data_IF_658850560656
#
_entry.id   IF_658850560656
#
_cell.length_a   1.000
_cell.length_b   1.000
_cell.length_c   1.000
_cell.angle_alpha   90.00
_cell.angle_beta   90.00
_cell.angle_gamma   90.00
#
_symmetry.space_group_name_H-M   'P 1'
#
loop_
_entity.id
_entity.type
_entity.pdbx_description
1 polymer ?
#
# COMPACT_ATOMS: atom_id res chain seq x y z
N UNK A 1 0.45 2.15 -16.46
CA UNK A 1 0.82 3.69 -15.56
C UNK A 1 -0.90 4.57 -16.60
N UNK A 2 -1.83 4.71 -15.56
CA UNK A 2 -3.02 5.83 -15.94
C UNK A 2 -2.52 6.80 -15.45
N UNK A 3 -2.84 7.91 -16.52
CA UNK A 3 -2.43 9.65 -15.88
C UNK A 3 -4.10 10.19 -15.88
N UNK A 4 -4.41 10.53 -15.01
CA UNK A 4 -5.46 11.25 -14.70
C UNK A 4 -5.01 12.76 -15.14
N UNK A 5 -5.78 13.57 -16.14
CA UNK A 5 -5.70 14.87 -16.40
C UNK A 5 -7.20 15.34 -16.05
N UNK A 6 -6.71 16.57 -15.56
CA UNK A 6 -7.75 18.08 -15.71
C UNK A 6 -7.73 19.19 -16.22
N UNK A 7 -8.14 19.41 -17.22
CA UNK A 7 -8.42 20.31 -18.06
C UNK A 7 -8.71 21.69 -17.77
N UNK A 8 -8.58 22.86 -17.55
CA UNK A 8 -9.51 24.20 -17.60
C UNK A 8 -9.12 25.29 -18.10
N UNK A 9 -10.14 25.54 -19.07
CA UNK A 9 -10.32 26.75 -19.81
C UNK A 9 -10.51 27.59 -19.21
N UNK A 10 -9.76 28.89 -19.67
CA UNK A 10 -9.93 30.38 -19.20
C UNK A 10 -10.22 31.07 -20.89
N UNK A 11 -10.67 32.25 -20.86
CA UNK A 11 -10.68 32.90 -22.01
C UNK A 11 -9.64 34.02 -22.02
N UNK A 12 -8.49 33.58 -23.41
CA UNK A 12 -7.32 34.33 -23.29
C UNK A 12 -7.38 34.85 -24.45
N UNK A 13 -7.26 35.89 -25.36
CA UNK A 13 -6.04 37.31 -24.11
C UNK A 13 -7.58 38.19 -24.28
N UNK A 14 -7.53 39.01 -22.99
CA UNK A 14 -8.76 40.02 -22.21
C UNK A 14 -7.94 40.93 -23.60
N UNK A 15 -9.04 42.27 -23.93
CA UNK A 15 -8.49 43.51 -24.28
C UNK A 15 -7.58 44.08 -23.99
N UNK A 16 -7.08 44.10 -22.72
CA UNK A 16 -5.95 44.65 -21.74
C UNK A 16 -4.46 44.04 -22.82
N UNK A 17 -5.08 42.78 -22.15
CA UNK A 17 -3.25 42.36 -22.81
C UNK A 17 -3.22 42.46 -24.52
N UNK A 18 -4.15 42.26 -25.09
CA UNK A 18 -3.50 42.66 -26.48
C UNK A 18 -3.22 44.05 -26.56
N UNK A 19 -3.63 44.78 -25.82
CA UNK A 19 -2.71 46.45 -26.06
C UNK A 19 -1.45 46.35 -25.35
N UNK A 20 -1.36 45.57 -24.37
CA UNK A 20 0.16 45.72 -23.95
C UNK A 20 1.15 44.73 -24.90
N UNK A 21 0.56 43.86 -25.17
CA UNK A 21 1.54 42.75 -25.99
C UNK A 21 1.45 43.46 -27.71
N UNK A 22 1.07 44.31 -27.78
CA UNK A 22 0.72 45.14 -29.53
C UNK A 22 2.19 45.91 -28.87
N UNK A 23 2.27 46.82 -27.73
CA UNK A 23 3.35 47.39 -27.57
C UNK A 23 4.59 47.31 -27.22
N UNK A 24 4.69 45.65 -27.44
CA UNK A 24 6.12 44.91 -27.32
C UNK A 24 6.58 45.14 -28.14
N UNK A 25 7.94 45.83 -28.11
CA UNK A 25 9.00 45.94 -29.27
C UNK A 25 9.26 44.96 -30.05
N UNK A 26 9.88 43.90 -29.61
CA UNK A 26 9.88 42.36 -30.15
C UNK A 26 8.36 41.97 -31.46
N UNK A 27 7.66 42.34 -31.05
CA UNK A 27 6.44 42.22 -31.62
C UNK A 27 5.49 43.37 -32.69
N UNK A 28 6.20 44.31 -32.30
CA UNK A 28 4.88 45.84 -33.38
C UNK A 28 5.12 45.63 -34.47
N UNK A 29 6.36 45.25 -35.07
CA UNK A 29 6.24 45.12 -36.55
C UNK A 29 5.29 43.89 -37.23
N UNK A 30 4.87 42.67 -36.06
CA UNK A 30 4.28 41.34 -36.62
C UNK A 30 2.80 41.00 -36.17
N UNK A 31 2.38 42.65 -35.82
CA UNK A 31 0.63 42.94 -34.94
C UNK A 31 0.27 44.38 -35.08
N UNK A 32 1.27 44.85 -35.84
CA UNK A 32 0.58 46.32 -35.99
C UNK A 32 -0.54 46.41 -36.43
N UNK A 33 -1.03 45.83 -37.80
CA UNK A 33 -2.53 45.25 -38.55
C UNK A 33 -3.40 44.78 -37.91
N UNK A 34 -2.93 43.87 -36.84
CA UNK A 34 -4.14 42.84 -36.55
C UNK A 34 -5.25 43.25 -35.47
N UNK A 35 -6.75 42.86 -36.09
CA UNK A 35 -7.36 42.96 -35.11
C UNK A 35 -7.48 41.96 -34.20
N UNK A 36 -7.82 42.70 -33.17
CA UNK A 36 -8.11 41.58 -31.68
C UNK A 36 -8.93 40.61 -31.70
N UNK A 37 -10.19 40.31 -32.76
CA UNK A 37 -10.64 39.06 -32.91
C UNK A 37 -9.70 38.22 -34.15
N UNK A 38 -8.83 38.75 -34.99
CA UNK A 38 -8.00 37.33 -35.31
C UNK A 38 -6.63 37.29 -34.67
N UNK A 39 -6.66 38.35 -33.36
CA UNK A 39 -5.17 37.49 -32.70
C UNK A 39 -5.86 36.50 -31.83
N UNK A 40 -7.43 36.70 -31.10
CA UNK A 40 -7.67 35.89 -30.20
C UNK A 40 -7.87 34.68 -30.74
N UNK A 41 -8.58 34.65 -32.18
CA UNK A 41 -8.69 33.44 -32.60
C UNK A 41 -7.04 32.22 -33.15
N UNK A 42 -6.04 33.36 -32.87
CA UNK A 42 -4.69 32.54 -33.30
C UNK A 42 -4.31 32.42 -32.23
N UNK A 43 -3.88 32.83 -30.94
CA UNK A 43 -3.58 32.86 -30.24
C UNK A 43 -4.26 32.05 -28.78
N UNK A 44 -3.23 30.57 -28.58
CA UNK A 44 -3.39 29.65 -27.22
C UNK A 44 -2.18 29.27 -26.39
N UNK A 45 -2.79 30.36 -24.95
CA UNK A 45 -2.01 30.02 -23.84
C UNK A 45 -1.99 28.89 -23.26
N UNK A 46 -1.26 27.53 -22.91
CA UNK A 46 -0.99 26.31 -22.52
C UNK A 46 -0.15 26.13 -21.32
N UNK A 47 -0.71 26.00 -19.71
CA UNK A 47 0.15 25.42 -18.76
C UNK A 47 -0.44 24.71 -18.41
N UNK A 48 1.13 23.72 -18.22
CA UNK A 48 0.76 22.46 -17.79
C UNK A 48 1.71 21.95 -16.56
N UNK A 49 1.24 21.36 -15.40
CA UNK A 49 1.83 21.51 -14.09
C UNK A 49 0.75 20.65 -13.00
N UNK A 50 2.05 20.14 -12.45
CA UNK A 50 1.24 18.96 -11.57
C UNK A 50 0.27 19.74 -10.64
N UNK A 51 -0.77 18.98 -10.04
CA UNK A 51 -1.90 19.73 -9.29
C UNK A 51 -1.33 19.45 -7.96
N UNK A 52 -1.06 18.59 -7.79
CA UNK A 52 0.09 17.97 -6.33
C UNK A 52 0.97 17.26 -6.08
N UNK A 53 2.02 17.92 -5.49
CA UNK A 53 3.79 17.08 -5.22
C UNK A 53 3.37 15.90 -4.38
N UNK A 54 1.79 15.32 -4.23
CA UNK A 54 1.31 14.12 -4.19
C UNK A 54 1.72 13.01 -5.26
N UNK A 55 2.29 12.08 -5.13
CA UNK A 55 1.80 10.78 -5.54
C UNK A 55 1.18 9.79 -5.26
N UNK A 56 -0.11 9.39 -5.97
CA UNK A 56 -0.93 8.19 -5.46
C UNK A 56 -0.21 6.81 -5.83
N UNK A 57 0.22 6.51 -4.58
CA UNK A 57 0.90 4.47 -5.15
C UNK A 57 -0.33 3.99 -4.61
N UNK A 58 -1.17 3.60 -5.00
CA UNK A 58 -2.44 2.39 -5.09
C UNK A 58 -1.48 1.12 -5.45
N UNK A 59 -1.07 0.58 -4.34
CA UNK A 59 -0.70 -0.90 -4.26
C UNK A 59 -1.55 -2.13 -3.32
N UNK A 60 -2.09 -2.47 -4.39
CA UNK A 60 -2.87 -4.10 -3.37
C UNK A 60 -1.88 -4.88 -2.65
N UNK A 61 -1.77 -5.45 -1.28
CA UNK A 61 -1.37 -5.72 -0.10
C UNK A 61 -2.43 -6.58 -0.32
N UNK A 62 -1.84 -7.56 0.56
CA UNK A 62 -2.64 -9.23 0.81
C UNK A 62 -3.48 -9.39 1.67
N UNK A 63 -4.40 -9.36 1.97
CA UNK A 63 -5.44 -9.33 2.92
C UNK A 63 -5.22 -9.82 4.23
N UNK A 64 -4.71 -11.16 3.91
CA UNK A 64 -4.45 -12.25 4.88
C UNK A 64 -2.95 -12.92 4.77
N UNK A 65 -2.32 -12.61 5.28
CA UNK A 65 -0.99 -13.66 5.28
C UNK A 65 -1.16 -14.80 6.39
N UNK A 66 -0.43 -16.24 6.19
CA UNK A 66 -0.61 -16.93 7.33
C UNK A 66 -0.22 -16.62 8.49
N UNK A 67 0.23 -15.65 8.67
CA UNK A 67 0.92 -14.90 10.43
C UNK A 67 -0.30 -14.46 10.99
N UNK A 68 -1.07 -13.80 10.05
CA UNK A 68 -2.88 -12.60 10.61
C UNK A 68 -3.40 -13.78 10.88
N UNK A 69 -3.59 -15.17 10.44
CA UNK A 69 -4.48 -16.23 10.21
C UNK A 69 -3.99 -17.03 12.07
N UNK A 70 -2.83 -17.16 12.21
CA UNK A 70 -2.51 -17.92 13.33
C UNK A 70 -2.53 -17.03 14.55
N UNK A 71 -2.12 -15.61 14.22
CA UNK A 71 -2.32 -14.91 15.17
C UNK A 71 -4.26 -14.88 15.85
N UNK A 72 -5.15 -14.64 14.95
CA UNK A 72 -6.46 -14.52 15.15
C UNK A 72 -6.89 -15.80 15.80
N UNK A 73 -5.87 -17.10 15.68
CA UNK A 73 -6.37 -18.29 16.05
C UNK A 73 -6.05 -18.60 17.43
N UNK A 74 -5.03 -18.14 17.27
CA UNK A 74 -4.00 -18.32 18.79
C UNK A 74 -4.72 -16.80 19.76
N UNK A 75 -5.20 -16.02 19.11
CA UNK A 75 -5.80 -14.86 20.53
C UNK A 75 -7.48 -15.45 20.51
N UNK A 76 -8.41 -16.00 19.59
CA UNK A 76 -9.45 -17.14 20.35
C UNK A 76 -9.35 -17.56 21.12
N UNK A 77 -8.04 -18.75 20.81
CA UNK A 77 -7.86 -19.55 21.86
C UNK A 77 -7.21 -19.08 23.09
N UNK A 78 -6.59 -18.66 23.21
CA UNK A 78 -6.10 -17.46 24.20
C UNK A 78 -7.10 -16.72 25.06
N UNK A 79 -7.93 -16.26 24.43
CA UNK A 79 -9.07 -15.95 25.19
C UNK A 79 -9.96 -16.67 25.61
N UNK A 80 -10.56 -17.43 24.33
CA UNK A 80 -11.64 -18.20 25.58
C UNK A 80 -11.12 -18.98 26.17
N UNK A 81 -9.94 -20.05 25.95
CA UNK A 81 -9.57 -21.38 27.04
C UNK A 81 -8.89 -21.27 28.34
N UNK A 82 -8.32 -19.59 28.21
CA UNK A 82 -7.37 -18.50 28.99
C UNK A 82 -6.11 -20.25 28.90
N UNK A 83 -6.23 -20.68 28.09
CA UNK A 83 -4.64 -21.22 27.86
C UNK A 83 -3.89 -20.87 26.96
N UNK A 84 -2.32 -20.35 27.73
CA UNK A 84 -1.35 -19.69 26.74
C UNK A 84 -0.86 -20.75 26.01
N UNK A 85 0.33 -20.63 25.12
CA UNK A 85 1.04 -21.76 24.77
C UNK A 85 1.80 -22.41 25.42
N UNK A 86 1.92 -21.91 26.97
CA UNK A 86 2.91 -22.75 27.49
C UNK A 86 1.66 -24.27 28.49
N UNK A 87 0.56 -23.68 28.36
CA UNK A 87 -1.05 -24.89 28.63
C UNK A 87 -0.91 -26.03 27.35
N UNK A 88 -0.77 -25.43 26.45
CA UNK A 88 -0.32 -26.71 25.48
C UNK A 88 0.85 -27.26 25.49
N UNK A 89 1.99 -26.93 25.57
CA UNK A 89 3.26 -27.92 26.12
C UNK A 89 3.41 -28.68 27.78
N UNK A 90 2.53 -28.34 28.20
CA UNK A 90 2.08 -29.11 29.65
C UNK A 90 1.61 -30.70 29.30
N UNK A 91 0.44 -31.04 28.37
CA UNK A 91 0.02 -31.98 27.96
C UNK A 91 1.34 -32.83 27.13
N UNK A 92 1.89 -31.86 26.37
CA UNK A 92 2.90 -32.80 25.39
C UNK A 92 4.10 -33.50 26.18
N UNK A 93 4.55 -32.77 27.10
CA UNK A 93 5.46 -33.04 28.12
C UNK A 93 4.87 -34.03 29.08
N UNK A 94 3.79 -34.00 29.23
CA UNK A 94 3.27 -34.92 30.44
C UNK A 94 3.25 -36.30 29.69
N UNK A 95 3.06 -36.20 28.42
CA UNK A 95 2.90 -38.04 27.10
C UNK A 95 4.40 -38.12 27.25
N UNK A 96 5.46 -37.06 27.17
CA UNK A 96 7.06 -37.62 27.16
C UNK A 96 7.54 -38.47 28.07
N UNK A 97 7.09 -37.50 29.56
CA UNK A 97 7.85 -37.97 30.57
C UNK A 97 6.62 -39.70 30.85
N UNK A 98 5.65 -39.68 30.40
CA UNK A 98 4.76 -41.15 30.47
C UNK A 98 5.89 -41.91 29.69
N UNK A 99 6.00 -41.96 28.64
CA UNK A 99 6.37 -42.33 27.55
C UNK A 99 8.02 -43.17 28.16
N UNK A 100 8.43 -42.41 28.71
CA UNK A 100 9.78 -42.52 29.02
C UNK A 100 9.99 -43.16 30.63
N UNK A 101 8.68 -43.34 31.07
CA UNK A 101 8.13 -43.74 32.32
C UNK A 101 8.11 -45.32 32.16
N UNK A 102 7.25 -45.44 30.84
CA UNK A 102 6.54 -47.42 30.10
C UNK A 102 8.12 -47.67 29.90
N UNK A 103 9.02 -47.40 29.04
CA UNK A 103 10.30 -47.48 28.61
C UNK A 103 10.75 -48.15 29.66
N UNK A 104 11.08 -47.39 30.67
CA UNK A 104 12.00 -47.45 31.44
C UNK A 104 11.69 -48.46 32.34
N UNK A 105 10.46 -48.89 32.76
CA UNK A 105 9.44 -49.99 33.39
C UNK A 105 9.57 -50.93 32.69
N UNK A 106 9.16 -51.56 31.23
CA UNK A 106 9.76 -52.03 30.10
C UNK A 106 10.95 -52.95 30.28
N UNK A 107 12.00 -51.76 30.49
CA UNK A 107 13.63 -52.63 30.57
C UNK A 107 13.91 -52.50 31.95
N UNK A 108 13.16 -52.61 32.83
CA UNK A 108 13.37 -53.30 34.23
C UNK A 108 12.25 -54.58 34.98
N UNK A 109 11.28 -55.03 33.57
CA UNK A 109 10.88 -56.10 33.99
C UNK A 109 11.35 -56.89 33.14
N UNK A 110 12.03 -57.04 31.90
CA UNK A 110 12.59 -57.81 30.87
C UNK A 110 14.03 -58.17 31.45
N UNK A 111 14.75 -57.83 32.64
CA UNK A 111 16.14 -58.58 33.14
C UNK A 111 15.76 -59.41 34.31
N UNK A 112 14.82 -59.88 34.78
CA UNK A 112 14.03 -60.59 35.38
C UNK A 112 13.45 -61.89 35.07
N UNK A 113 13.28 -61.68 34.02
CA UNK A 113 12.77 -63.04 33.19
C UNK A 113 14.13 -63.59 31.91
N UNK A 114 14.69 -63.18 32.39
CA UNK A 114 16.16 -63.53 31.42
C UNK A 114 17.31 -64.63 32.50
N UNK A 115 16.94 -64.61 33.47
CA UNK A 115 17.30 -65.50 35.07
C UNK A 115 16.13 -66.08 35.50
N UNK A 116 15.61 -67.04 35.25
CA UNK A 116 15.32 -68.56 35.16
C UNK A 116 15.42 -69.44 34.04
#
# INVERSE_FOLDING_TARGET
MEYTYQQSFADYPTKYYFEVIKKQDNAKDKYENLTFDSFKQSTLMVNVFYQELSSTFIKETELIRLQDLAASIGGLLGLFLGCSVLTFMEPIAFIFDVAYRLITVKNQINPSLQKI
#
